data_IF_147023321747
#
_entry.id   IF_147023321747
#
_cell.length_a   1.000
_cell.length_b   1.000
_cell.length_c   1.000
_cell.angle_alpha   90.00
_cell.angle_beta   90.00
_cell.angle_gamma   90.00
#
_symmetry.space_group_name_H-M   'P 1'
#
loop_
_entity.id
_entity.type
_entity.pdbx_description
1 polymer ?
#
# COMPACT_ATOMS: atom_id res chain seq x y z
N UNK A 1 41.85 -42.72 1.63
CA UNK A 1 40.68 -42.95 1.60
C UNK A 1 40.44 -42.36 2.63
N UNK A 2 39.37 -41.14 2.01
CA UNK A 2 39.13 -39.60 2.61
C UNK A 2 37.64 -39.60 3.24
N UNK A 3 37.11 -39.97 4.09
CA UNK A 3 36.34 -40.21 5.07
C UNK A 3 35.73 -38.80 5.06
N UNK A 4 34.16 -38.99 4.42
CA UNK A 4 33.61 -38.05 4.16
C UNK A 4 33.23 -37.13 5.82
N UNK A 5 33.39 -36.19 5.47
CA UNK A 5 33.06 -35.40 6.87
C UNK A 5 31.34 -35.29 6.82
N UNK A 6 30.65 -36.13 7.92
CA UNK A 6 29.48 -35.34 8.15
C UNK A 6 28.90 -34.13 8.04
N UNK A 7 28.38 -33.56 6.62
CA UNK A 7 27.35 -32.17 6.92
C UNK A 7 26.74 -31.88 8.26
N UNK A 8 27.02 -30.43 8.94
CA UNK A 8 26.64 -30.58 10.23
C UNK A 8 25.07 -30.41 9.94
N UNK A 9 23.71 -30.31 10.41
CA UNK A 9 22.55 -30.35 10.56
C UNK A 9 22.09 -29.06 9.68
N UNK A 10 21.84 -28.62 8.86
CA UNK A 10 20.78 -27.80 8.20
C UNK A 10 20.23 -27.10 9.27
N UNK A 11 20.45 -26.23 9.93
CA UNK A 11 20.40 -25.05 10.74
C UNK A 11 19.83 -24.06 10.28
N UNK A 12 18.71 -23.86 9.71
CA UNK A 12 18.26 -22.69 9.15
C UNK A 12 17.04 -22.46 7.75
N UNK A 13 15.82 -23.24 8.61
CA UNK A 13 15.12 -23.65 7.74
C UNK A 13 13.52 -22.59 7.85
N UNK A 14 13.42 -21.89 7.20
CA UNK A 14 12.48 -20.70 6.98
C UNK A 14 11.33 -20.75 5.37
N UNK A 15 10.47 -20.28 5.68
CA UNK A 15 9.17 -20.44 4.64
C UNK A 15 9.05 -18.96 3.99
N UNK A 16 9.08 -19.45 3.17
CA UNK A 16 8.03 -17.92 2.30
C UNK A 16 7.09 -18.49 1.42
N UNK A 17 6.10 -17.42 1.33
CA UNK A 17 4.81 -17.56 0.29
C UNK A 17 5.43 -16.66 -1.17
N UNK A 18 5.27 -17.40 -1.97
CA UNK A 18 5.75 -17.34 -3.41
C UNK A 18 4.22 -17.06 -4.15
N UNK A 19 4.55 -16.64 -5.78
CA UNK A 19 3.63 -17.26 -7.21
C UNK A 19 3.55 -18.63 -7.49
N UNK A 20 3.16 -19.47 -7.92
CA UNK A 20 2.86 -20.48 -8.08
C UNK A 20 4.04 -20.65 -9.60
N UNK A 21 4.14 -19.46 -10.50
CA UNK A 21 4.68 -20.50 -11.59
C UNK A 21 6.29 -20.06 -10.77
N UNK A 22 6.92 -19.24 -10.02
CA UNK A 22 7.90 -18.75 -9.42
C UNK A 22 8.74 -20.12 -8.57
N UNK A 23 7.25 -20.49 -7.96
CA UNK A 23 7.85 -22.00 -6.66
C UNK A 23 7.85 -23.17 -7.65
N UNK A 24 7.09 -23.17 -8.67
CA UNK A 24 7.20 -23.92 -9.33
C UNK A 24 8.93 -24.21 -10.26
N UNK A 25 9.31 -22.91 -10.77
CA UNK A 25 10.41 -22.79 -11.93
C UNK A 25 11.67 -23.11 -10.60
N UNK A 26 11.61 -22.39 -9.51
CA UNK A 26 12.31 -22.86 -7.96
C UNK A 26 12.72 -24.24 -7.49
N UNK A 27 11.63 -24.96 -7.72
CA UNK A 27 11.71 -26.86 -7.13
C UNK A 27 12.38 -27.24 -8.55
N UNK A 28 12.63 -26.87 -9.88
CA UNK A 28 13.24 -27.64 -10.49
C UNK A 28 14.87 -27.21 -10.92
N UNK A 29 15.79 -26.60 -10.10
CA UNK A 29 16.49 -26.15 -11.10
C UNK A 29 18.03 -26.72 -9.55
N UNK A 30 18.93 -27.27 -9.82
CA UNK A 30 20.05 -27.87 -8.97
C UNK A 30 21.27 -27.14 -8.69
N UNK A 31 20.83 -26.95 -7.30
CA UNK A 31 21.94 -26.32 -6.42
C UNK A 31 20.99 -25.73 -5.33
N UNK A 32 19.63 -25.86 -5.61
CA UNK A 32 18.26 -25.68 -4.36
C UNK A 32 18.37 -24.33 -4.11
N UNK A 33 17.01 -23.98 -3.65
CA UNK A 33 16.03 -22.71 -3.66
C UNK A 33 16.75 -21.22 -3.13
N UNK A 34 17.95 -21.88 -2.26
CA UNK A 34 18.77 -20.65 -1.19
C UNK A 34 19.68 -19.77 -2.62
N UNK A 35 20.11 -20.41 -3.44
CA UNK A 35 21.33 -19.47 -4.29
C UNK A 35 20.28 -18.58 -4.81
N UNK A 36 19.25 -18.93 -5.34
CA UNK A 36 18.30 -18.35 -6.53
C UNK A 36 17.41 -17.12 -5.86
N UNK A 37 17.12 -17.43 -4.66
CA UNK A 37 16.78 -16.82 -3.33
C UNK A 37 17.60 -15.30 -3.24
N UNK A 38 18.95 -15.86 -2.67
CA UNK A 38 19.72 -14.78 -2.57
C UNK A 38 20.15 -13.86 -2.99
N UNK A 39 20.77 -14.01 -4.82
CA UNK A 39 20.83 -13.41 -6.01
C UNK A 39 19.61 -12.58 -6.14
N UNK A 40 18.32 -13.23 -6.08
CA UNK A 40 17.36 -12.24 -6.32
C UNK A 40 17.01 -10.90 -5.13
N UNK A 41 17.52 -11.03 -3.85
CA UNK A 41 17.80 -10.53 -2.59
C UNK A 41 18.55 -9.54 -2.68
N UNK A 42 19.84 -9.48 -3.68
CA UNK A 42 20.60 -8.88 -4.08
C UNK A 42 20.29 -8.03 -5.09
N UNK A 43 19.59 -8.30 -6.16
CA UNK A 43 19.36 -7.83 -7.19
C UNK A 43 18.19 -6.24 -6.41
N UNK A 44 17.48 -7.05 -5.44
CA UNK A 44 15.99 -5.93 -4.94
C UNK A 44 16.94 -5.12 -3.53
N UNK A 45 18.29 -5.29 -3.52
CA UNK A 45 18.97 -4.09 -2.65
C UNK A 45 19.48 -3.16 -4.07
N UNK A 46 19.58 -3.12 -5.07
CA UNK A 46 20.46 -2.49 -6.00
C UNK A 46 19.64 -1.53 -6.74
N UNK A 47 18.11 -1.90 -7.08
CA UNK A 47 17.10 -1.27 -7.64
C UNK A 47 16.91 0.31 -7.47
N UNK A 48 16.83 1.11 -7.59
CA UNK A 48 16.80 2.53 -6.59
C UNK A 48 14.88 2.61 -7.30
N UNK A 49 14.09 3.21 -6.23
CA UNK A 49 12.71 2.80 -6.74
C UNK A 49 11.94 1.57 -5.63
N UNK A 50 12.80 0.13 -5.66
CA UNK A 50 12.39 -1.42 -5.53
C UNK A 50 11.70 -1.04 -4.38
N UNK A 51 12.25 -0.27 -2.90
CA UNK A 51 11.43 -0.44 -1.44
C UNK A 51 10.35 0.86 -1.17
N UNK A 52 10.23 1.67 -2.33
CA UNK A 52 9.27 2.84 -1.71
C UNK A 52 8.08 2.00 -1.15
N UNK A 53 7.72 2.67 0.36
CA UNK A 53 6.74 1.72 1.45
C UNK A 53 5.50 2.60 0.32
N UNK A 54 4.59 1.90 0.58
CA UNK A 54 3.11 2.14 0.55
C UNK A 54 3.03 3.54 1.20
N UNK A 55 2.12 4.59 0.71
CA UNK A 55 1.51 5.99 1.47
C UNK A 55 0.76 5.30 2.76
N UNK A 56 1.06 5.84 3.81
CA UNK A 56 0.09 5.16 5.28
C UNK A 56 -0.13 6.54 5.84
N UNK A 57 -1.20 7.19 5.52
CA UNK A 57 -1.95 8.47 6.13
C UNK A 57 -1.49 7.91 7.64
N UNK A 58 -1.52 9.37 8.69
CA UNK A 58 -1.33 9.62 9.79
C UNK A 58 -3.29 9.43 10.26
N UNK A 59 -3.19 8.73 11.78
CA UNK A 59 -4.45 8.40 12.31
C UNK A 59 -5.31 10.25 12.10
N UNK A 60 -4.78 11.03 12.14
CA UNK A 60 -4.94 12.18 12.68
C UNK A 60 -5.54 12.76 11.52
N UNK A 61 -4.69 12.61 9.81
CA UNK A 61 -5.35 12.98 8.36
C UNK A 61 -7.10 12.25 8.45
N UNK A 62 -6.58 10.67 8.47
CA UNK A 62 -8.01 10.10 8.65
C UNK A 62 -9.42 10.39 9.12
N UNK A 63 -9.00 10.75 10.62
CA UNK A 63 -9.94 11.03 11.40
C UNK A 63 -10.33 12.46 10.95
N UNK A 64 -9.23 13.23 10.41
CA UNK A 64 -9.76 15.28 10.05
C UNK A 64 -10.82 15.17 8.67
N UNK A 65 -10.57 14.20 7.86
CA UNK A 65 -11.19 13.72 6.80
C UNK A 65 -12.85 13.02 6.94
N UNK A 66 -12.52 12.10 8.08
CA UNK A 66 -13.47 11.49 8.71
C UNK A 66 -14.96 12.73 9.18
N UNK A 67 -13.82 13.92 10.27
CA UNK A 67 -14.98 14.69 10.78
C UNK A 67 -15.35 15.27 9.33
N UNK A 68 -14.61 15.95 8.49
CA UNK A 68 -15.33 16.99 7.48
C UNK A 68 -16.52 16.10 6.43
N UNK A 69 -16.71 15.05 6.67
CA UNK A 69 -17.41 14.20 5.96
C UNK A 69 -18.88 13.81 6.83
N UNK A 70 -18.74 13.99 8.03
CA UNK A 70 -19.43 14.05 8.90
C UNK A 70 -20.32 15.30 8.73
N UNK A 71 -19.51 16.91 8.50
CA UNK A 71 -20.13 17.66 8.84
C UNK A 71 -20.74 18.08 7.45
N UNK A 72 -20.30 17.53 6.07
CA UNK A 72 -20.88 17.76 4.88
C UNK A 72 -22.36 17.06 4.91
N UNK A 73 -22.57 15.60 5.45
CA UNK A 73 -23.38 14.57 5.47
C UNK A 73 -24.70 15.13 6.36
N UNK A 74 -24.17 16.39 7.59
CA UNK A 74 -25.15 16.85 8.41
C UNK A 74 -25.58 18.12 7.28
N UNK A 75 -25.15 18.94 7.27
CA UNK A 75 -25.38 20.10 6.35
C UNK A 75 -26.51 19.63 4.90
N UNK A 76 -25.86 18.30 4.40
CA UNK A 76 -26.62 17.90 3.06
C UNK A 76 -27.96 17.48 4.07
N UNK A 77 -28.25 16.65 5.27
CA UNK A 77 -29.36 16.35 5.85
C UNK A 77 -30.23 17.73 6.51
N UNK A 78 -29.51 18.53 6.74
CA UNK A 78 -30.16 19.96 7.07
C UNK A 78 -31.13 20.43 5.71
N UNK A 79 -30.33 20.00 4.74
CA UNK A 79 -30.60 21.07 3.27
C UNK A 79 -31.98 19.93 2.99
N UNK A 80 -31.78 18.63 3.14
CA UNK A 80 -33.15 18.22 2.67
C UNK A 80 -34.19 18.57 3.58
N UNK A 81 -34.02 18.61 5.03
CA UNK A 81 -35.25 18.73 5.93
C UNK A 81 -35.65 20.26 5.49
N UNK A 82 -34.92 21.79 5.61
CA UNK A 82 -34.88 22.87 5.32
C UNK A 82 -35.08 23.92 4.31
N UNK A 83 -34.72 23.04 3.08
CA UNK A 83 -34.56 23.47 1.36
C UNK A 83 -33.48 24.22 1.34
N UNK A 84 -33.67 25.46 0.04
CA UNK A 84 -32.00 26.03 -0.26
C UNK A 84 -31.79 27.33 0.92
N UNK A 85 -32.49 27.55 2.17
CA UNK A 85 -32.08 28.01 3.22
C UNK A 85 -31.14 26.88 4.07
N UNK A 86 -31.29 25.77 4.23
CA UNK A 86 -30.74 25.15 5.28
C UNK A 86 -29.35 24.44 4.98
N UNK A 87 -28.48 24.50 5.90
CA UNK A 87 -26.82 23.54 5.82
C UNK A 87 -26.13 24.46 5.00
N UNK A 88 -25.29 24.24 5.86
CA UNK A 88 -23.98 25.32 5.45
C UNK A 88 -23.29 24.12 4.71
N UNK A 89 -23.29 24.02 3.22
CA UNK A 89 -22.58 23.14 2.36
C UNK A 89 -21.42 23.37 1.74
N UNK A 90 -21.57 24.48 1.63
CA UNK A 90 -19.94 25.47 1.14
C UNK A 90 -18.74 25.34 2.13
N UNK A 91 -19.46 25.75 3.50
CA UNK A 91 -18.47 25.96 4.52
C UNK A 91 -17.89 24.37 4.49
N UNK A 92 -18.71 23.37 4.76
CA UNK A 92 -18.43 21.98 4.73
C UNK A 92 -17.65 21.24 3.71
N UNK A 93 -18.14 21.76 2.62
CA UNK A 93 -17.30 21.27 1.03
C UNK A 93 -15.49 21.78 1.57
N UNK A 94 -15.30 23.26 1.72
CA UNK A 94 -13.99 23.88 2.37
C UNK A 94 -13.41 23.20 3.21
N UNK A 95 -14.00 22.34 3.80
CA UNK A 95 -13.09 21.13 5.43
C UNK A 95 -12.55 19.79 4.71
N UNK A 96 -13.42 19.65 3.93
CA UNK A 96 -13.35 18.35 2.90
C UNK A 96 -12.07 18.56 2.04
N UNK A 97 -12.03 20.00 0.96
CA UNK A 97 -11.19 20.10 0.29
C UNK A 97 -9.80 20.20 1.01
N UNK A 98 -9.93 20.72 2.07
CA UNK A 98 -8.59 20.66 3.23
C UNK A 98 -8.31 19.84 3.65
N UNK A 99 -9.17 18.78 4.22
CA UNK A 99 -8.51 17.25 5.04
C UNK A 99 -8.45 16.57 3.62
N UNK A 100 -8.65 16.55 2.76
CA UNK A 100 -8.23 16.01 1.48
C UNK A 100 -6.81 16.22 1.06
N UNK A 101 -6.64 17.47 0.69
CA UNK A 101 -5.58 18.34 0.16
C UNK A 101 -4.10 17.73 1.38
N UNK A 102 -4.35 17.59 2.62
CA UNK A 102 -3.20 17.18 3.66
C UNK A 102 -3.32 15.70 3.58
N UNK A 103 -4.41 15.05 3.49
CA UNK A 103 -4.49 13.55 3.31
C UNK A 103 -2.65 13.34 2.67
N UNK A 104 -1.97 13.06 3.31
CA UNK A 104 -1.30 11.34 2.58
C UNK A 104 0.05 12.37 1.43
N UNK A 105 -0.16 13.90 1.56
CA UNK A 105 0.55 15.14 1.12
C UNK A 105 2.35 15.25 1.25
N UNK A 106 2.92 14.84 2.61
CA UNK A 106 4.44 14.98 2.51
C UNK A 106 5.28 13.12 2.13
N UNK A 107 4.25 12.31 1.99
CA UNK A 107 4.04 11.16 2.09
C UNK A 107 4.88 10.65 0.68
N UNK A 108 6.34 9.23 1.00
CA UNK A 108 7.16 8.93 -0.49
C UNK A 108 6.01 8.37 -1.21
N UNK A 109 5.75 8.67 -2.57
CA UNK A 109 5.36 8.70 -3.38
C UNK A 109 5.93 8.13 -4.07
N UNK A 110 4.95 6.50 -4.17
CA UNK A 110 5.27 5.31 -4.92
C UNK A 110 5.00 5.51 -6.64
N UNK A 111 5.25 4.66 -7.48
CA UNK A 111 5.08 4.40 -8.81
C UNK A 111 4.02 5.33 -9.09
N UNK A 112 4.11 6.37 -10.25
CA UNK A 112 2.91 7.36 -10.36
C UNK A 112 1.53 6.30 -10.79
N UNK A 113 1.78 5.21 -11.38
CA UNK A 113 0.52 4.26 -11.72
C UNK A 113 0.15 3.59 -10.92
N UNK A 114 -0.75 3.35 -10.46
CA UNK A 114 -1.17 1.64 -9.40
C UNK A 114 -0.82 0.72 -10.60
N UNK A 115 -0.13 -0.07 -9.71
CA UNK A 115 0.89 -1.68 -10.26
C UNK A 115 -0.14 -2.79 -9.51
N UNK A 116 -1.01 -3.45 -10.71
CA UNK A 116 -1.47 -4.44 -10.07
C UNK A 116 -0.25 -6.19 -9.75
N UNK A 117 -0.08 -6.12 -8.79
CA UNK A 117 0.53 -6.86 -8.25
C UNK A 117 -0.41 -8.59 -8.99
N UNK A 118 1.17 -9.26 -9.57
CA UNK A 118 0.54 -10.38 -10.43
C UNK A 118 -0.14 -11.56 -10.40
N UNK A 119 -0.97 -11.63 -8.72
CA UNK A 119 -1.71 -12.26 -8.39
C UNK A 119 -1.74 -12.84 -7.27
N UNK A 120 -2.61 -13.80 -6.62
CA UNK A 120 -2.50 -14.18 -5.71
C UNK A 120 -1.33 -15.40 -5.07
N UNK A 121 -0.96 -14.94 -4.32
CA UNK A 121 0.35 -15.49 -3.10
C UNK A 121 -0.46 -17.02 -2.57
N UNK A 122 -0.35 -18.08 -3.03
CA UNK A 122 -0.93 -19.31 -2.58
C UNK A 122 0.17 -20.37 -2.66
N UNK A 123 1.30 -20.02 -2.89
CA UNK A 123 2.42 -21.59 -2.80
C UNK A 123 3.53 -20.77 -1.83
N UNK A 124 3.98 -22.00 -0.75
CA UNK A 124 4.64 -21.70 0.82
C UNK A 124 5.68 -22.85 -0.02
N UNK A 125 6.74 -21.95 -0.08
CA UNK A 125 7.98 -22.52 -0.54
C UNK A 125 9.19 -22.81 0.62
N UNK A 126 9.68 -23.62 0.86
CA UNK A 126 10.96 -23.89 2.01
C UNK A 126 12.54 -23.55 1.18
N UNK A 127 12.98 -22.61 2.34
CA UNK A 127 14.47 -22.75 2.06
C UNK A 127 15.01 -23.27 2.89
N UNK A 128 16.28 -23.82 2.44
CA UNK A 128 17.23 -24.01 3.50
C UNK A 128 18.45 -23.53 3.26
N UNK A 129 18.67 -22.90 3.80
CA UNK A 129 19.97 -21.94 4.36
C UNK A 129 20.62 -22.11 5.25
N UNK A 130 22.11 -21.89 4.80
CA UNK A 130 23.35 -22.27 5.85
C UNK A 130 22.77 -21.30 7.43
N UNK A 131 23.25 -21.23 8.17
CA UNK A 131 22.75 -20.63 9.48
C UNK A 131 23.64 -18.84 9.51
N UNK A 132 24.87 -18.75 8.75
CA UNK A 132 25.12 -17.42 8.14
C UNK A 132 24.68 -16.51 7.26
N UNK A 133 24.09 -17.37 6.55
CA UNK A 133 23.25 -16.54 5.06
C UNK A 133 22.09 -16.29 6.12
N UNK A 134 21.31 -17.48 6.91
CA UNK A 134 20.34 -17.13 7.78
C UNK A 134 20.50 -16.44 8.47
N UNK A 135 20.87 -16.00 8.95
CA UNK A 135 21.22 -14.55 9.90
C UNK A 135 21.62 -13.27 9.11
N UNK A 136 22.45 -13.32 8.52
CA UNK A 136 22.39 -12.22 7.53
C UNK A 136 21.31 -11.66 6.63
N UNK A 137 20.60 -12.28 6.05
CA UNK A 137 19.29 -12.07 5.66
C UNK A 137 17.93 -11.42 6.95
N UNK A 138 18.24 -12.02 7.79
CA UNK A 138 17.58 -11.54 9.63
C UNK A 138 17.87 -10.21 9.47
N UNK A 139 18.96 -10.03 9.48
CA UNK A 139 19.75 -8.85 10.14
C UNK A 139 19.43 -7.80 8.85
N UNK A 140 19.34 -8.06 7.63
CA UNK A 140 18.93 -7.24 6.36
C UNK A 140 17.31 -7.25 6.29
N UNK A 141 16.89 -7.96 7.03
CA UNK A 141 15.07 -7.79 6.95
C UNK A 141 14.75 -6.48 8.02
N UNK A 142 15.44 -6.96 9.32
CA UNK A 142 15.73 -6.02 10.05
C UNK A 142 15.79 -4.75 10.00
N UNK A 143 16.98 -4.41 9.73
CA UNK A 143 17.69 -3.08 9.39
C UNK A 143 16.10 -1.93 7.85
N UNK A 144 16.27 -2.98 7.65
CA UNK A 144 14.33 -2.59 6.55
C UNK A 144 13.16 -2.06 7.47
N UNK A 145 13.38 -2.54 8.47
CA UNK A 145 12.22 -2.79 8.77
C UNK A 145 10.95 -3.84 8.80
N UNK A 146 11.36 -5.20 8.20
CA UNK A 146 10.50 -5.75 7.81
C UNK A 146 10.48 -7.13 8.46
N UNK A 147 9.81 -8.13 8.29
CA UNK A 147 9.92 -9.64 8.26
C UNK A 147 10.71 -10.32 7.51
N UNK A 148 11.61 -11.07 7.78
CA UNK A 148 12.45 -12.09 7.03
C UNK A 148 11.68 -12.57 5.63
N UNK A 149 10.09 -13.41 6.01
CA UNK A 149 9.18 -13.60 5.00
C UNK A 149 9.10 -12.75 4.02
N UNK A 150 9.12 -11.41 4.63
CA UNK A 150 8.68 -10.07 3.51
C UNK A 150 9.73 -9.89 2.89
N UNK A 151 10.82 -10.02 3.01
CA UNK A 151 12.34 -9.58 2.39
C UNK A 151 12.25 -10.89 1.87
N UNK A 152 12.38 -11.98 1.45
CA UNK A 152 12.81 -12.92 1.33
C UNK A 152 11.81 -12.74 -0.09
N UNK A 153 10.21 -12.37 0.00
CA UNK A 153 9.38 -12.31 -1.44
C UNK A 153 9.48 -11.37 -1.44
N UNK A 154 10.20 -10.06 -1.26
CA UNK A 154 10.26 -8.84 -2.52
C UNK A 154 11.29 -8.94 -2.89
N UNK A 155 12.52 -9.56 -2.33
CA UNK A 155 13.68 -10.50 -3.40
C UNK A 155 13.27 -11.02 -4.65
N UNK A 156 12.49 -12.01 -4.55
CA UNK A 156 11.97 -12.71 -5.31
C UNK A 156 11.14 -11.82 -6.53
N UNK A 157 10.17 -10.84 -6.04
CA UNK A 157 9.69 -9.72 -6.78
C UNK A 157 10.58 -9.18 -7.75
N UNK A 158 11.79 -8.66 -7.39
CA UNK A 158 12.58 -8.12 -7.92
C UNK A 158 13.62 -8.35 -8.77
N UNK A 159 13.74 -9.96 -8.73
CA UNK A 159 14.74 -10.59 -9.97
C UNK A 159 13.58 -11.08 -10.79
N UNK A 160 12.04 -11.53 -10.58
CA UNK A 160 11.43 -12.13 -11.57
C UNK A 160 10.49 -11.04 -12.80
N UNK A 161 11.33 -9.02 -12.11
CA UNK A 161 10.48 -8.05 -12.72
C UNK A 161 8.85 -7.99 -11.89
N UNK A 162 8.27 -8.45 -10.98
CA UNK A 162 7.31 -8.37 -10.45
C UNK A 162 7.15 -7.26 -9.11
N UNK A 163 6.11 -6.65 -9.38
CA UNK A 163 5.76 -5.61 -8.63
C UNK A 163 5.43 -6.03 -6.65
N UNK A 164 5.51 -5.55 -6.02
CA UNK A 164 5.57 -6.13 -4.45
C UNK A 164 4.14 -5.79 -4.04
N UNK A 165 3.63 -6.84 -4.08
CA UNK A 165 1.94 -7.21 -3.43
C UNK A 165 2.84 -6.93 -1.64
N UNK A 166 2.35 -5.22 -1.39
CA UNK A 166 1.94 -4.72 -0.04
C UNK A 166 0.47 -4.44 0.28
N UNK A 167 0.68 -5.47 1.39
CA UNK A 167 -0.82 -5.21 2.01
C UNK A 167 -0.82 -3.78 2.59
N UNK A 168 -1.62 -3.05 2.02
CA UNK A 168 -1.96 -1.39 2.73
C UNK A 168 -1.63 -1.48 4.83
N UNK A 169 -1.26 -0.56 4.92
CA UNK A 169 -1.65 -0.19 6.38
C UNK A 169 -3.38 -0.06 6.96
N UNK A 170 -3.55 -0.18 7.87
CA UNK A 170 -5.15 -0.27 8.55
C UNK A 170 -5.57 1.23 7.72
N UNK A 171 -4.86 2.12 8.41
CA UNK A 171 -5.06 3.71 8.11
C UNK A 171 -4.51 3.77 6.68
N UNK A 172 -4.03 3.16 5.77
CA UNK A 172 -4.65 3.34 4.02
C UNK A 172 -5.53 2.94 3.82
N UNK A 173 -6.48 1.72 4.32
CA UNK A 173 -7.73 1.14 4.52
C UNK A 173 -8.40 2.16 4.35
N UNK A 174 -8.91 2.23 5.51
CA UNK A 174 -9.69 3.19 6.99
C UNK A 174 -9.71 4.62 5.84
N UNK A 175 -8.64 5.33 5.35
CA UNK A 175 -8.49 6.42 4.38
C UNK A 175 -9.29 5.97 3.47
N UNK A 176 -8.88 4.99 2.35
CA UNK A 176 -9.88 5.03 1.15
C UNK A 176 -10.75 4.84 1.55
N UNK A 177 -11.82 4.21 2.38
CA UNK A 177 -12.71 3.97 3.22
C UNK A 177 -13.59 5.42 3.24
N UNK A 178 -13.52 6.00 3.96
CA UNK A 178 -13.69 7.55 4.04
C UNK A 178 -13.48 7.90 2.83
N UNK A 179 -12.77 8.12 2.00
CA UNK A 179 -12.43 8.86 0.76
C UNK A 179 -13.84 8.48 0.04
N UNK A 180 -13.51 7.11 -0.24
CA UNK A 180 -15.17 6.64 -0.92
C UNK A 180 -16.34 6.69 -0.28
N UNK A 181 -16.49 7.14 0.69
CA UNK A 181 -17.55 7.55 1.67
C UNK A 181 -17.69 8.91 1.53
N UNK A 182 -16.89 9.93 1.29
CA UNK A 182 -17.30 11.53 1.00
C UNK A 182 -17.00 11.65 -0.18
N UNK A 183 -16.93 11.26 -1.37
CA UNK A 183 -17.11 11.13 -2.31
C UNK A 183 -18.71 11.26 -3.07
N UNK A 184 -19.17 9.77 -2.76
CA UNK A 184 -21.19 9.68 -2.49
C UNK A 184 -21.56 11.09 -1.64
N UNK A 185 -20.90 11.58 -1.10
CA UNK A 185 -21.57 12.91 0.25
C UNK A 185 -21.46 13.88 -0.64
N UNK A 186 -20.37 14.06 -1.36
CA UNK A 186 -20.03 14.93 -2.23
C UNK A 186 -21.50 15.46 -3.64
N UNK A 187 -21.40 13.89 -4.30
CA UNK A 187 -22.62 14.02 -4.95
C UNK A 187 -23.66 14.14 -4.34
N UNK A 188 -24.30 13.67 -3.66
CA UNK A 188 -25.40 14.21 -2.57
C UNK A 188 -25.34 15.59 -2.34
N UNK A 189 -24.55 16.13 -2.08
CA UNK A 189 -24.45 17.21 -1.82
C UNK A 189 -24.53 18.37 -3.26
N UNK A 190 -23.93 18.19 -4.22
CA UNK A 190 -24.33 18.19 -5.68
C UNK A 190 -25.43 18.62 -6.47
N UNK A 191 -26.22 17.09 -6.00
CA UNK A 191 -27.86 17.31 -6.13
C UNK A 191 -28.92 18.27 -5.26
N UNK A 192 -28.23 19.29 -4.29
CA UNK A 192 -28.99 20.16 -3.48
C UNK A 192 -28.15 21.19 -3.71
N UNK A 193 -26.95 21.56 -4.40
CA UNK A 193 -26.83 23.10 -4.12
C UNK A 193 -27.73 23.89 -4.44
N UNK A 194 -27.40 25.17 -3.66
CA UNK A 194 -28.28 26.16 -3.60
C UNK A 194 -28.43 27.28 -4.71
N UNK A 195 -26.33 27.47 -4.74
CA UNK A 195 -26.45 28.79 -5.77
C UNK A 195 -24.92 27.71 -6.03
N UNK A 196 -24.15 28.86 -7.16
CA UNK A 196 -22.92 28.93 -7.70
C UNK A 196 -22.00 28.39 -6.87
N UNK A 197 -21.74 29.10 -6.20
CA UNK A 197 -20.15 29.08 -5.00
C UNK A 197 -20.58 27.75 -3.80
N UNK A 198 -21.57 27.02 -3.75
CA UNK A 198 -21.92 26.05 -2.96
C UNK A 198 -21.68 24.47 -4.50
N UNK A 199 -21.71 25.35 -5.67
CA UNK A 199 -21.23 24.12 -6.55
C UNK A 199 -20.34 24.44 -6.98
N UNK A 200 -19.02 25.42 -6.50
CA UNK A 200 -18.19 25.61 -6.60
C UNK A 200 -17.32 24.84 -6.05
N UNK A 201 -17.60 25.20 -4.38
CA UNK A 201 -17.02 24.80 -3.38
C UNK A 201 -17.09 23.06 -3.26
N UNK A 202 -17.82 22.58 -3.81
CA UNK A 202 -18.18 20.93 -4.18
C UNK A 202 -17.31 20.29 -5.01
N UNK A 203 -17.53 21.64 -6.29
CA UNK A 203 -15.93 20.85 -7.24
C UNK A 203 -14.91 20.96 -6.73
N UNK A 204 -14.40 22.02 -6.11
CA UNK A 204 -13.12 21.95 -5.52
C UNK A 204 -13.29 21.01 -4.06
N UNK A 205 -13.59 20.41 -3.88
CA UNK A 205 -13.46 19.22 -2.25
C UNK A 205 -13.48 17.69 -3.35
N UNK A 206 -14.23 18.06 -4.71
CA UNK A 206 -13.99 16.36 -5.46
C UNK A 206 -12.87 16.55 -5.75
N UNK A 207 -12.22 17.46 -6.80
CA UNK A 207 -10.97 17.36 -7.10
C UNK A 207 -10.19 17.51 -5.74
N UNK A 208 -10.08 18.11 -4.89
CA UNK A 208 -9.09 17.75 -3.72
C UNK A 208 -9.30 16.40 -2.92
N UNK A 209 -10.03 15.51 -3.20
CA UNK A 209 -10.67 14.35 -2.72
C UNK A 209 -10.07 13.03 -4.04
N UNK A 210 -10.24 13.47 -5.07
CA UNK A 210 -9.76 13.06 -6.06
C UNK A 210 -8.18 12.80 -5.99
N UNK A 211 -7.18 13.85 -6.06
CA UNK A 211 -6.21 13.88 -5.57
C UNK A 211 -5.12 13.53 -4.93
N UNK A 212 -6.43 12.89 -3.59
CA UNK A 212 -5.98 12.40 -2.44
C UNK A 212 -6.05 10.77 -2.68
N UNK A 213 -7.35 10.21 -3.03
CA UNK A 213 -7.48 9.18 -3.97
C UNK A 213 -6.57 8.76 -4.85
N UNK A 214 -5.62 9.40 -5.48
CA UNK A 214 -4.75 9.08 -6.48
C UNK A 214 -3.45 9.32 -6.03
N UNK A 215 -3.11 9.69 -4.81
CA UNK A 215 -1.98 9.29 -3.61
C UNK A 215 -1.80 8.57 -3.09
N UNK A 216 -3.33 8.04 -2.22
CA UNK A 216 -3.54 6.68 -2.01
C UNK A 216 -3.50 5.48 -2.96
N UNK A 217 -4.07 5.51 -3.91
CA UNK A 217 -3.76 4.67 -4.65
C UNK A 217 -2.52 3.89 -5.40
N UNK A 218 -1.89 4.47 -5.27
CA UNK A 218 -0.66 4.25 -5.56
C UNK A 218 0.58 3.79 -5.13
N UNK A 219 0.45 2.29 -5.84
CA UNK A 219 1.06 1.10 -5.07
C UNK A 219 2.47 0.40 -5.84
N UNK A 220 3.61 0.43 -4.93
CA UNK A 220 4.81 -0.56 -4.95
C UNK A 220 5.66 0.67 -5.61
N UNK A 221 7.27 -0.33 -6.16
CA UNK A 221 8.55 0.25 -6.76
C UNK A 221 8.01 0.97 -8.65
N UNK A 222 9.42 2.23 -8.30
CA UNK A 222 9.42 2.63 -9.37
C UNK A 222 10.35 1.14 -10.52
N UNK A 223 9.84 1.17 -11.74
CA UNK A 223 10.35 0.35 -12.29
C UNK A 223 11.63 1.56 -12.95
#
# INVERSE_FOLDING_TARGET
MEIAADSPPLAGRTTALLWRPVAAHWRGGEGGTAGAVLAAALAALDAPGFRWPLPTPSQTEVDALARAGTVLNDAVRQRYVRGAEGGAIEAAAVKVAAAAQRLGRDQPVGAGRPVLCVGKRDRLVFLRLDPRLHGAMHDAARLNGMGFGAWVRDGVAASVGEHQARRPSAQTRDARTVAGRVTGLLVQAGDVAADRSESEAIAAADDALSAAAGRLSRWGSRR
#
